data_IF_921738395746
#
_entry.id   IF_921738395746
#
_cell.length_a   1.000
_cell.length_b   1.000
_cell.length_c   1.000
_cell.angle_alpha   90.00
_cell.angle_beta   90.00
_cell.angle_gamma   90.00
#
_symmetry.space_group_name_H-M   'P 1'
#
loop_
_entity.id
_entity.type
_entity.pdbx_description
1 polymer ?
#
# COMPACT_ATOMS: atom_id res chain seq x y z
N UNK A 1 5.07 -0.08 9.61
CA UNK A 1 4.72 0.66 8.76
C UNK A 1 4.74 1.87 8.20
N UNK A 2 4.72 2.84 9.13
CA UNK A 2 4.44 4.17 8.69
C UNK A 2 6.14 4.81 8.70
N UNK A 3 7.07 4.51 9.54
CA UNK A 3 8.43 4.36 9.58
C UNK A 3 9.29 4.55 8.48
N UNK A 4 8.54 3.76 8.00
CA UNK A 4 9.62 2.94 6.75
C UNK A 4 9.00 4.43 5.59
N UNK A 5 7.73 4.67 5.53
CA UNK A 5 7.26 5.42 4.40
C UNK A 5 7.75 6.75 4.85
N UNK A 6 8.22 6.90 5.76
CA UNK A 6 8.68 8.15 6.25
C UNK A 6 10.22 8.68 6.08
N UNK A 7 10.85 7.90 6.31
CA UNK A 7 12.25 7.63 5.95
C UNK A 7 12.53 7.76 4.87
N UNK A 8 12.07 6.42 3.87
CA UNK A 8 12.34 6.81 2.67
C UNK A 8 11.83 7.99 1.68
N UNK A 9 10.65 8.47 2.00
CA UNK A 9 10.25 9.66 1.76
C UNK A 9 11.13 11.08 1.63
N UNK A 10 11.61 10.77 3.03
CA UNK A 10 12.80 11.86 3.14
C UNK A 10 14.22 11.70 2.73
N UNK A 11 14.68 10.46 2.40
CA UNK A 11 15.72 10.17 1.68
C UNK A 11 15.77 10.37 0.22
N UNK A 12 14.51 10.27 -0.32
CA UNK A 12 14.20 10.71 -1.87
C UNK A 12 13.83 12.28 -1.94
N UNK A 13 13.44 12.98 -0.97
CA UNK A 13 13.07 14.03 -1.23
C UNK A 13 15.22 14.89 -1.17
N UNK A 14 15.56 14.76 -0.55
CA UNK A 14 16.78 14.99 -0.23
C UNK A 14 17.81 14.90 -1.26
N UNK A 15 17.77 14.02 -1.44
CA UNK A 15 18.57 13.12 -2.76
C UNK A 15 18.21 14.04 -4.06
N UNK A 16 16.95 13.87 -4.08
CA UNK A 16 16.54 14.71 -5.62
C UNK A 16 16.68 16.50 -5.43
N UNK A 17 16.62 16.90 -4.18
CA UNK A 17 17.33 18.08 -3.96
C UNK A 17 18.51 18.99 -3.92
N UNK A 18 19.50 17.62 -3.65
CA UNK A 18 20.60 17.83 -3.46
C UNK A 18 21.21 17.68 -4.91
N UNK A 19 20.98 16.88 -5.84
CA UNK A 19 21.09 16.82 -6.77
C UNK A 19 20.64 17.84 -7.89
N UNK A 20 19.82 18.56 -7.46
CA UNK A 20 19.29 19.69 -8.15
C UNK A 20 20.23 20.78 -8.24
N UNK A 21 20.42 20.99 -6.60
CA UNK A 21 21.41 22.14 -6.12
C UNK A 21 22.74 22.03 -6.82
N UNK A 22 23.47 21.10 -6.96
CA UNK A 22 24.68 20.66 -7.65
C UNK A 22 24.67 21.02 -9.22
N UNK A 23 23.20 21.07 -9.54
CA UNK A 23 23.40 21.20 -11.23
C UNK A 23 22.52 22.80 -11.27
N UNK A 24 22.50 23.30 -10.04
CA UNK A 24 21.59 25.05 -10.03
C UNK A 24 22.34 25.28 -9.12
N UNK A 25 23.87 26.07 -8.94
CA UNK A 25 24.15 26.26 -8.06
C UNK A 25 23.74 28.12 -7.39
N UNK A 26 23.54 28.21 -8.93
CA UNK A 26 23.39 30.08 -8.80
C UNK A 26 21.60 30.59 -8.73
N UNK A 27 20.99 29.42 -8.55
CA UNK A 27 19.53 29.58 -7.98
C UNK A 27 19.20 29.32 -6.57
N UNK A 28 18.20 29.88 -6.01
CA UNK A 28 18.01 29.57 -4.53
C UNK A 28 17.60 28.39 -4.43
N UNK A 29 18.68 27.50 -3.46
CA UNK A 29 18.76 26.28 -3.09
C UNK A 29 17.55 25.63 -2.94
N UNK A 30 17.35 24.55 -2.86
CA UNK A 30 15.85 23.70 -2.37
C UNK A 30 16.40 23.23 -1.10
N UNK A 31 15.68 23.27 -0.42
CA UNK A 31 15.58 22.72 0.84
C UNK A 31 14.34 21.71 1.43
N UNK A 32 14.47 19.82 1.84
CA UNK A 32 13.73 19.75 2.67
C UNK A 32 13.38 19.83 3.93
N UNK A 33 11.74 20.30 3.86
CA UNK A 33 11.64 20.08 5.66
C UNK A 33 11.69 18.77 5.91
N UNK A 34 12.19 18.12 6.68
CA UNK A 34 11.93 16.50 6.94
C UNK A 34 10.00 16.35 7.12
N UNK A 35 9.65 15.64 6.44
CA UNK A 35 8.16 14.65 6.52
C UNK A 35 8.15 14.70 8.20
N UNK A 36 7.17 14.61 8.76
CA UNK A 36 7.33 14.24 10.61
C UNK A 36 6.53 13.09 10.49
N UNK A 37 5.99 12.41 12.02
CA UNK A 37 4.92 11.48 12.11
C UNK A 37 4.03 12.41 11.58
N UNK A 38 3.64 13.54 12.83
CA UNK A 38 2.33 14.31 12.63
C UNK A 38 1.80 14.48 11.28
N UNK A 39 2.79 15.02 10.45
CA UNK A 39 2.93 15.62 9.15
C UNK A 39 2.35 14.02 8.03
N UNK A 40 3.00 12.97 8.72
CA UNK A 40 2.25 11.80 7.39
C UNK A 40 0.92 11.84 8.09
N UNK A 41 0.68 11.88 9.36
CA UNK A 41 -0.79 11.32 9.74
C UNK A 41 -2.00 12.47 9.38
N UNK A 42 -1.40 13.51 8.92
CA UNK A 42 -2.22 14.91 8.54
C UNK A 42 -2.06 14.41 6.80
N UNK A 43 -1.74 13.99 6.82
CA UNK A 43 -1.52 13.39 4.88
C UNK A 43 -2.43 12.66 4.94
N UNK A 44 -2.27 11.50 5.74
CA UNK A 44 -3.05 10.23 5.34
C UNK A 44 -4.78 10.97 6.10
N UNK A 45 -5.30 11.45 6.83
CA UNK A 45 -6.05 12.25 7.54
C UNK A 45 -6.88 12.98 6.43
N UNK A 46 -6.12 13.87 5.37
CA UNK A 46 -6.78 14.28 4.41
C UNK A 46 -7.08 13.46 3.07
N UNK A 47 -5.94 12.26 2.69
CA UNK A 47 -6.38 11.21 2.16
C UNK A 47 -8.01 10.65 2.41
N UNK A 48 -8.03 9.90 3.78
CA UNK A 48 -9.56 9.76 3.76
C UNK A 48 -10.32 10.53 3.66
N UNK A 49 -9.97 11.53 4.36
CA UNK A 49 -11.11 12.21 4.23
C UNK A 49 -11.59 12.82 2.50
N UNK A 50 -10.95 12.58 1.97
CA UNK A 50 -11.41 12.96 0.17
C UNK A 50 -12.06 11.83 0.08
N UNK A 51 -11.74 10.34 0.37
CA UNK A 51 -11.89 9.79 0.41
C UNK A 51 -13.92 9.54 0.39
N UNK A 52 -14.25 9.78 2.05
CA UNK A 52 -15.74 9.87 2.52
C UNK A 52 -16.34 11.15 1.98
N UNK A 53 -15.44 12.03 1.00
CA UNK A 53 -16.17 13.07 0.51
C UNK A 53 -16.63 12.68 -1.14
N UNK A 54 -16.51 11.46 -1.43
CA UNK A 54 -15.99 11.06 -2.71
C UNK A 54 -15.39 12.20 -3.79
N UNK A 55 -14.41 13.09 -3.58
CA UNK A 55 -14.03 14.05 -3.96
C UNK A 55 -12.31 13.28 -4.39
N UNK A 56 -12.20 11.74 -4.46
CA UNK A 56 -10.63 11.56 -5.50
C UNK A 56 -10.70 11.42 -6.48
N UNK A 57 -11.96 12.29 -7.03
CA UNK A 57 -11.61 12.44 -8.92
C UNK A 57 -11.34 13.76 -9.13
N UNK A 58 -11.65 14.99 -7.97
CA UNK A 58 -11.50 16.15 -7.80
C UNK A 58 -10.00 16.51 -8.21
N UNK A 59 -9.48 17.75 -8.93
CA UNK A 59 -8.66 18.47 -8.84
C UNK A 59 -7.43 18.46 -7.42
N UNK A 60 -6.90 18.16 -7.16
CA UNK A 60 -6.43 19.13 -6.01
C UNK A 60 -6.20 20.25 -5.46
N UNK A 61 -6.17 20.99 -6.42
CA UNK A 61 -6.34 23.08 -6.30
C UNK A 61 -8.13 22.99 -5.62
N UNK A 62 -8.87 22.41 -6.60
CA UNK A 62 -10.62 22.42 -5.90
C UNK A 62 -10.84 22.30 -4.12
N UNK A 63 -10.29 21.12 -3.69
CA UNK A 63 -9.92 20.72 -2.54
C UNK A 63 -8.99 22.20 -1.38
N UNK A 64 -8.29 22.52 -2.20
CA UNK A 64 -7.70 23.89 -1.40
C UNK A 64 -8.39 25.41 -1.67
N UNK A 65 -9.52 25.16 -2.46
CA UNK A 65 -9.99 26.92 -2.30
C UNK A 65 -10.50 27.28 -0.70
N UNK A 66 -11.23 28.39 -1.08
CA UNK A 66 -11.47 29.24 0.19
C UNK A 66 -12.69 28.58 0.46
N UNK A 67 -13.54 28.03 -0.22
CA UNK A 67 -15.16 27.64 -0.24
C UNK A 67 -14.68 26.04 -0.02
N UNK A 68 -14.10 25.33 -0.24
CA UNK A 68 -13.61 24.00 -0.13
C UNK A 68 -13.63 23.29 1.27
N UNK A 69 -13.87 22.03 1.65
CA UNK A 69 -14.07 21.68 2.99
C UNK A 69 -12.66 21.70 3.74
N UNK A 70 -13.04 23.25 4.79
CA UNK A 70 -11.74 23.81 5.43
C UNK A 70 -11.14 23.07 6.15
N UNK A 71 -10.86 21.80 6.56
CA UNK A 71 -9.74 20.73 7.09
C UNK A 71 -8.58 20.45 6.22
N UNK A 72 -8.96 20.54 4.33
CA UNK A 72 -7.88 20.12 3.71
C UNK A 72 -6.79 21.55 4.19
N UNK A 73 -7.32 22.83 3.96
CA UNK A 73 -6.07 23.94 4.47
C UNK A 73 -6.17 23.83 5.59
N UNK A 74 -6.47 23.92 6.90
CA UNK A 74 -5.86 23.47 8.16
C UNK A 74 -5.13 22.56 8.55
N UNK A 75 -5.09 21.53 7.83
CA UNK A 75 -4.06 20.13 8.10
C UNK A 75 -2.87 20.40 7.23
N UNK A 76 -2.67 21.38 5.95
CA UNK A 76 -1.49 21.25 5.74
C UNK A 76 -2.06 22.01 4.27
N UNK A 77 -0.77 22.88 3.87
CA UNK A 77 -0.42 23.90 2.76
C UNK A 77 -0.42 22.78 1.30
N UNK A 78 -1.09 23.27 0.44
CA UNK A 78 -1.19 22.85 -0.71
C UNK A 78 -0.29 22.49 -1.99
N UNK A 79 1.26 22.99 -1.20
CA UNK A 79 2.49 23.10 -1.76
C UNK A 79 3.28 21.78 -0.95
N UNK A 80 2.93 21.85 0.52
CA UNK A 80 3.17 20.70 1.15
C UNK A 80 3.04 19.36 0.81
N UNK A 81 1.51 19.16 0.47
CA UNK A 81 0.92 18.39 0.25
C UNK A 81 1.45 17.63 -1.12
N UNK A 82 1.04 18.90 -2.21
CA UNK A 82 2.00 18.02 -3.62
C UNK A 82 3.68 17.72 -3.27
N UNK A 83 4.12 18.41 -2.55
CA UNK A 83 5.87 18.01 -2.47
C UNK A 83 5.70 16.71 -2.00
N UNK A 84 4.90 16.21 -0.62
CA UNK A 84 5.07 14.91 0.08
C UNK A 84 4.39 13.70 -1.04
N UNK A 85 3.30 13.90 -1.68
CA UNK A 85 2.64 13.13 -2.81
C UNK A 85 3.99 12.52 -3.79
N UNK A 86 4.59 13.31 -4.29
CA UNK A 86 5.69 13.47 -5.28
C UNK A 86 6.94 12.76 -5.11
N UNK A 87 7.13 12.89 -3.42
CA UNK A 87 8.26 11.88 -2.82
C UNK A 87 7.99 10.73 -2.22
N UNK A 88 6.72 10.57 -2.20
CA UNK A 88 6.36 9.55 -1.31
C UNK A 88 7.00 7.88 -1.68
N UNK A 89 7.91 7.45 -0.52
CA UNK A 89 8.06 6.27 -1.00
C UNK A 89 8.05 5.20 0.02
N UNK A 90 7.84 4.08 -0.66
CA UNK A 90 7.92 2.61 0.52
C UNK A 90 8.75 2.06 0.44
N UNK A 91 9.94 1.97 -0.12
CA UNK A 91 10.91 0.96 0.11
C UNK A 91 12.20 1.85 -0.04
N UNK A 92 13.38 1.13 0.16
CA UNK A 92 14.66 1.51 0.17
C UNK A 92 15.21 1.20 -1.17
N UNK A 93 15.21 2.42 -2.08
CA UNK A 93 15.48 2.87 -3.29
C UNK A 93 16.68 2.10 -4.00
N UNK A 94 18.20 2.06 -3.03
CA UNK A 94 19.41 1.31 -3.19
C UNK A 94 19.35 -0.21 -3.21
N UNK A 95 18.47 -0.72 -2.27
CA UNK A 95 18.28 -2.32 -2.48
C UNK A 95 17.39 -2.97 -3.51
N UNK A 96 16.19 -1.96 -3.73
CA UNK A 96 15.45 -2.53 -4.93
C UNK A 96 15.95 -3.20 -5.97
N UNK A 97 17.16 -2.67 -6.95
CA UNK A 97 17.67 -3.72 -8.30
C UNK A 97 18.00 -4.94 -7.83
N UNK A 98 18.60 -5.04 -6.74
CA UNK A 98 18.93 -6.47 -6.35
C UNK A 98 17.72 -7.10 -6.31
N UNK A 99 16.37 -6.88 -5.55
CA UNK A 99 14.76 -7.26 -5.27
C UNK A 99 13.94 -7.24 -6.61
N UNK A 100 14.35 -6.57 -7.80
CA UNK A 100 13.44 -6.63 -8.65
C UNK A 100 13.95 -7.91 -9.89
N UNK A 101 15.14 -8.41 -9.40
CA UNK A 101 15.70 -9.71 -10.16
C UNK A 101 14.27 -10.70 -9.55
N UNK A 102 13.80 -10.89 -8.55
CA UNK A 102 12.77 -12.05 -8.49
C UNK A 102 11.55 -11.26 -8.12
N UNK A 103 11.06 -10.37 -7.10
CA UNK A 103 10.06 -9.39 -7.26
C UNK A 103 10.00 -8.36 -8.07
N UNK A 104 9.17 -8.25 -8.36
CA UNK A 104 8.43 -7.33 -9.36
C UNK A 104 8.18 -6.45 -9.01
N UNK A 105 7.19 -6.38 -7.76
CA UNK A 105 6.63 -5.48 -6.93
C UNK A 105 7.41 -4.94 -5.99
N UNK A 106 8.74 -5.19 -6.11
CA UNK A 106 9.44 -5.01 -4.93
C UNK A 106 9.70 -3.29 -3.92
N UNK A 107 9.04 -2.47 -4.95
CA UNK A 107 8.83 -0.79 -4.52
C UNK A 107 7.48 -0.74 -2.98
N UNK A 108 6.76 -1.98 -3.15
CA UNK A 108 5.76 -2.25 -2.43
C UNK A 108 5.63 -3.30 -1.26
N UNK A 109 6.71 -4.32 -2.15
CA UNK A 109 6.09 -5.49 -1.29
C UNK A 109 6.57 -5.68 0.31
N UNK A 110 7.44 -4.99 0.95
CA UNK A 110 7.82 -5.10 2.27
C UNK A 110 6.70 -4.47 2.96
N UNK A 111 6.09 -3.36 2.42
CA UNK A 111 4.85 -2.58 3.24
C UNK A 111 3.54 -3.91 3.22
N UNK A 112 3.53 -4.74 2.00
CA UNK A 112 2.18 -5.21 1.47
C UNK A 112 2.57 -6.76 2.79
N UNK A 113 3.73 -7.03 2.96
CA UNK A 113 4.08 -8.18 3.89
C UNK A 113 3.62 -7.58 5.49
N UNK A 114 3.84 -6.54 5.57
CA UNK A 114 3.52 -5.84 7.09
C UNK A 114 2.02 -5.69 6.99
N UNK A 115 1.28 -5.15 6.19
CA UNK A 115 0.48 -5.39 5.83
C UNK A 115 -0.66 -6.74 6.44
N UNK A 116 -0.16 -7.40 5.33
CA UNK A 116 -0.75 -9.03 5.34
C UNK A 116 -0.23 -9.60 7.11
N UNK A 117 0.48 -8.99 7.91
CA UNK A 117 0.71 -9.73 8.92
C UNK A 117 0.17 -8.92 9.81
N UNK A 118 -0.13 -7.54 9.75
CA UNK A 118 -1.14 -6.73 10.72
C UNK A 118 -2.66 -7.28 10.32
N UNK A 119 -3.49 -7.71 9.42
CA UNK A 119 -4.56 -8.35 8.89
C UNK A 119 -5.07 -9.70 9.69
N UNK A 120 -4.27 -10.52 9.88
CA UNK A 120 -3.85 -11.82 10.61
C UNK A 120 -3.91 -11.74 11.66
N UNK A 121 -2.85 -11.06 12.05
CA UNK A 121 -3.11 -10.64 13.85
C UNK A 121 -3.93 -9.64 14.53
N UNK A 122 -5.17 -8.99 13.93
CA UNK A 122 -6.01 -8.32 14.44
C UNK A 122 -7.62 -8.86 14.14
N UNK A 123 -7.14 -10.08 14.18
CA UNK A 123 -8.53 -10.54 13.64
C UNK A 123 -8.57 -12.12 13.34
N UNK A 124 -9.74 -12.62 14.44
CA UNK A 124 -9.65 -13.92 14.06
C UNK A 124 -10.79 -14.44 12.82
N UNK A 125 -10.89 -15.55 11.59
CA UNK A 125 -12.45 -15.41 11.27
C UNK A 125 -12.99 -16.40 11.34
N UNK A 126 -14.36 -16.10 10.93
CA UNK A 126 -15.59 -17.45 11.13
C UNK A 126 -14.70 -18.53 10.13
N UNK A 127 -16.04 -19.81 9.96
CA UNK A 127 -15.76 -20.94 9.53
C UNK A 127 -15.52 -20.65 7.90
N UNK A 128 -16.12 -19.59 7.26
CA UNK A 128 -16.72 -19.28 6.51
C UNK A 128 -15.77 -18.75 5.47
N UNK A 129 -14.71 -18.54 4.77
CA UNK A 129 -14.27 -18.18 3.75
C UNK A 129 -14.30 -17.48 2.30
N UNK A 130 -14.50 -16.40 1.62
CA UNK A 130 -14.32 -16.19 0.34
C UNK A 130 -12.73 -15.93 -0.20
N UNK A 131 -12.57 -16.51 -1.48
CA UNK A 131 -11.41 -16.32 -1.94
C UNK A 131 -11.68 -16.13 -3.72
N UNK A 132 -11.67 -14.42 -3.81
CA UNK A 132 -11.84 -13.98 -5.47
C UNK A 132 -10.54 -12.57 -5.81
N UNK A 133 -10.83 -12.05 -6.88
CA UNK A 133 -10.22 -10.91 -7.54
C UNK A 133 -10.28 -9.81 -7.48
N UNK A 134 -10.09 -8.90 -6.46
CA UNK A 134 -9.74 -7.68 -7.12
C UNK A 134 -8.98 -7.10 -8.03
N UNK A 135 -9.50 -5.84 -8.87
CA UNK A 135 -8.63 -5.18 -10.10
C UNK A 135 -8.42 -3.61 -9.37
N UNK A 136 -7.33 -3.26 -9.09
CA UNK A 136 -7.13 -1.72 -8.63
C UNK A 136 -6.47 -1.05 -10.12
N UNK A 137 -7.97 -0.04 -10.47
CA UNK A 137 -7.82 0.82 -11.63
C UNK A 137 -6.61 1.19 -11.44
N UNK A 138 -5.88 1.17 -12.36
CA UNK A 138 -4.26 1.54 -13.26
C UNK A 138 -3.90 1.30 -13.95
N UNK A 139 -3.52 2.08 -14.82
CA UNK A 139 -3.02 2.56 -16.37
C UNK A 139 -1.31 3.11 -16.54
N UNK A 140 -0.85 3.16 -15.18
CA UNK A 140 0.43 3.69 -15.22
C UNK A 140 1.59 2.39 -15.83
N UNK A 141 3.17 2.55 -15.81
CA UNK A 141 3.87 1.60 -16.30
C UNK A 141 4.28 0.34 -15.50
N UNK A 142 3.73 -0.33 -15.22
CA UNK A 142 3.95 -1.30 -14.30
C UNK A 142 4.53 -2.60 -14.79
N UNK A 143 5.38 -3.51 -14.69
CA UNK A 143 5.70 -4.88 -15.31
C UNK A 143 4.05 -6.22 -14.72
N UNK A 144 3.39 -6.04 -14.42
CA UNK A 144 2.46 -6.53 -14.22
C UNK A 144 0.87 -6.47 -14.34
N UNK A 145 0.49 -4.57 -14.84
CA UNK A 145 -0.30 -4.49 -14.94
C UNK A 145 -1.42 -5.74 -15.73
N UNK A 146 -2.62 -5.67 -15.70
CA UNK A 146 -3.07 -6.98 -16.08
C UNK A 146 -4.61 -6.63 -16.87
N UNK A 147 -5.12 -6.79 -18.01
CA UNK A 147 -5.99 -6.45 -18.48
C UNK A 147 -6.84 -7.78 -18.83
N UNK A 148 -8.27 -7.39 -18.01
CA UNK A 148 -9.25 -8.41 -17.57
C UNK A 148 -10.89 -7.55 -18.19
N UNK A 149 -11.40 -7.97 -19.36
CA UNK A 149 -12.37 -7.13 -20.30
C UNK A 149 -13.80 -7.28 -19.65
N UNK A 150 -13.95 -8.43 -18.36
CA UNK A 150 -14.96 -8.67 -17.69
C UNK A 150 -15.15 -7.12 -16.81
N UNK A 151 -14.01 -7.09 -16.49
CA UNK A 151 -13.92 -5.79 -15.19
C UNK A 151 -14.23 -3.79 -16.07
N UNK A 152 -15.09 -3.46 -15.11
CA UNK A 152 -15.46 -1.64 -15.29
C UNK A 152 -14.12 -1.15 -15.64
N UNK A 153 -13.22 -1.23 -14.91
CA UNK A 153 -12.01 -0.65 -15.06
C UNK A 153 -11.01 -1.86 -15.84
N UNK A 154 -10.93 -1.82 -17.02
CA UNK A 154 -10.49 -3.06 -18.00
C UNK A 154 -8.94 -2.85 -17.59
N UNK A 155 -8.33 -2.29 -17.02
CA UNK A 155 -6.81 -2.35 -16.92
C UNK A 155 -6.33 -1.62 -15.45
N UNK A 156 -5.90 -2.76 -14.89
CA UNK A 156 -5.12 -2.69 -13.66
C UNK A 156 -4.17 -3.34 -12.84
N UNK A 157 -3.80 -3.44 -11.70
CA UNK A 157 -3.04 -3.83 -10.85
C UNK A 157 -4.37 -5.48 -10.44
N UNK A 158 -4.04 -6.71 -10.61
CA UNK A 158 -4.83 -7.74 -10.05
C UNK A 158 -4.17 -8.12 -8.63
N UNK A 159 -5.19 -8.20 -7.97
CA UNK A 159 -4.79 -8.65 -6.19
C UNK A 159 -6.09 -9.91 -6.24
N UNK A 160 -5.06 -11.00 -5.36
CA UNK A 160 -6.33 -11.73 -5.03
C UNK A 160 -6.32 -11.56 -3.39
N UNK A 161 -7.56 -11.64 -2.95
CA UNK A 161 -7.95 -11.57 -1.58
C UNK A 161 -8.75 -13.13 -0.72
N UNK A 162 -8.10 -13.35 0.21
CA UNK A 162 -9.04 -14.05 1.29
C UNK A 162 -9.38 -13.32 2.31
N UNK A 163 -10.76 -13.13 2.15
CA UNK A 163 -11.49 -12.43 3.21
C UNK A 163 -12.68 -13.31 4.08
N UNK A 164 -12.65 -12.92 5.20
CA UNK A 164 -14.33 -13.78 5.36
C UNK A 164 -15.17 -13.38 5.48
N UNK A 165 -15.92 -14.52 4.92
CA UNK A 165 -17.07 -14.39 4.50
C UNK A 165 -18.55 -13.21 5.06
N UNK A 166 -18.20 -13.80 6.41
CA UNK A 166 -19.53 -12.87 7.64
C UNK A 166 -19.10 -11.64 7.23
N UNK A 167 -18.45 -10.94 7.57
CA UNK A 167 -17.87 -9.21 7.49
C UNK A 167 -17.22 -8.89 6.44
N UNK A 168 -16.55 -9.04 5.49
CA UNK A 168 -15.73 -9.24 4.21
C UNK A 168 -14.32 -8.61 4.77
N UNK A 169 -13.93 -9.08 6.14
CA UNK A 169 -12.81 -8.41 6.72
C UNK A 169 -11.64 -9.13 5.91
N UNK A 170 -10.77 -8.46 5.24
CA UNK A 170 -9.35 -8.79 4.19
C UNK A 170 -8.67 -9.56 5.11
N UNK A 171 -8.14 -10.83 5.58
CA UNK A 171 -6.69 -11.77 5.80
C UNK A 171 -5.90 -11.42 5.65
N UNK A 172 -5.54 -12.03 4.17
CA UNK A 172 -4.33 -11.94 3.20
C UNK A 172 -4.68 -11.09 2.13
N UNK A 173 -3.53 -10.78 1.28
CA UNK A 173 -3.84 -10.38 0.18
C UNK A 173 -2.53 -10.67 -0.74
N UNK A 174 -2.75 -11.14 -2.16
CA UNK A 174 -1.23 -11.35 -2.83
C UNK A 174 -1.59 -10.35 -4.17
N UNK A 175 -0.67 -9.43 -4.17
CA UNK A 175 -0.19 -8.63 -5.85
C UNK A 175 0.48 -9.66 -6.82
N UNK A 176 -0.75 -9.91 -8.04
CA UNK A 176 -0.50 -10.86 -8.77
C UNK A 176 0.87 -9.87 -9.81
N UNK A 177 1.82 -10.37 -9.94
CA UNK A 177 3.22 -10.26 -10.80
C UNK A 177 3.16 -10.58 -11.98
N UNK A 178 2.30 -11.43 -12.57
CA UNK A 178 2.46 -11.87 -13.95
C UNK A 178 3.06 -13.54 -13.66
N UNK A 179 3.05 -14.25 -14.46
CA UNK A 179 3.81 -15.90 -14.49
C UNK A 179 5.20 -16.07 -13.96
N UNK A 180 5.37 -17.41 -12.70
CA UNK A 180 6.58 -17.18 -12.68
C UNK A 180 7.27 -18.05 -13.91
N UNK A 181 8.44 -18.16 -14.54
CA UNK A 181 9.83 -19.15 -15.11
C UNK A 181 9.24 -20.33 -15.28
N UNK A 182 8.78 -20.81 -14.28
CA UNK A 182 8.10 -21.92 -13.61
C UNK A 182 7.20 -22.27 -14.58
N UNK A 183 6.12 -21.16 -14.06
CA UNK A 183 4.69 -21.56 -14.73
C UNK A 183 4.65 -21.21 -15.60
N UNK A 184 5.20 -20.87 -16.52
CA UNK A 184 5.23 -21.03 -18.46
C UNK A 184 5.74 -22.25 -18.89
N UNK A 185 6.55 -22.88 -18.72
CA UNK A 185 6.55 -24.34 -19.03
C UNK A 185 5.60 -25.62 -19.19
N UNK A 186 4.65 -25.33 -17.84
CA UNK A 186 3.38 -26.19 -17.66
C UNK A 186 2.21 -25.90 -18.91
N UNK A 187 2.36 -25.39 -19.96
CA UNK A 187 1.50 -25.55 -21.29
C UNK A 187 -0.57 -25.05 -20.98
N UNK A 188 -0.48 -25.41 -19.04
CA UNK A 188 -2.10 -24.93 -18.93
C UNK A 188 -2.95 -23.85 -18.75
N UNK A 189 -4.16 -23.73 -19.59
CA UNK A 189 -4.47 -22.89 -19.49
C UNK A 189 -5.44 -22.82 -18.63
N UNK A 190 -5.50 -22.94 -16.96
CA UNK A 190 -6.49 -22.61 -16.16
C UNK A 190 -6.66 -21.59 -15.34
N UNK A 191 -7.78 -20.77 -15.15
CA UNK A 191 -8.03 -19.94 -13.96
C UNK A 191 -7.25 -19.97 -12.71
N UNK A 192 -6.41 -20.05 -12.61
CA UNK A 192 -5.55 -20.32 -11.54
C UNK A 192 -5.00 -19.35 -10.71
N UNK A 193 -6.13 -19.42 -9.69
CA UNK A 193 -5.06 -18.70 -8.35
C UNK A 193 -3.83 -19.60 -8.36
N UNK A 194 -2.80 -18.18 -8.56
CA UNK A 194 -1.71 -18.85 -8.13
C UNK A 194 -1.22 -20.00 -6.94
N UNK A 195 -0.85 -21.12 -7.58
CA UNK A 195 -1.25 -22.54 -6.51
C UNK A 195 -0.52 -22.62 -5.02
N UNK A 196 0.42 -21.42 -5.30
CA UNK A 196 1.36 -21.26 -4.14
C UNK A 196 0.24 -20.34 -2.93
N UNK A 197 -1.07 -19.65 -3.44
CA UNK A 197 -1.91 -19.04 -2.53
C UNK A 197 -2.58 -19.69 -1.47
N UNK A 198 -2.85 -20.62 -2.00
CA UNK A 198 -3.82 -21.81 -1.31
C UNK A 198 -2.54 -22.19 -0.20
N UNK A 199 -1.55 -22.91 -0.50
CA UNK A 199 -0.77 -23.71 0.16
C UNK A 199 -0.22 -22.62 0.73
N UNK A 200 0.29 -21.61 0.56
CA UNK A 200 0.92 -20.58 1.65
C UNK A 200 -0.29 -19.72 2.64
N UNK A 201 -1.64 -19.76 2.05
CA UNK A 201 -3.06 -19.50 3.00
C UNK A 201 -3.20 -21.15 3.96
N UNK A 202 -2.81 -22.07 3.95
CA UNK A 202 -2.80 -23.24 4.41
C UNK A 202 -2.01 -23.17 5.52
N UNK A 203 -0.88 -23.13 5.08
CA UNK A 203 0.65 -23.60 6.24
C UNK A 203 0.30 -22.36 6.92
N UNK A 204 0.17 -20.99 6.58
CA UNK A 204 0.34 -19.48 7.54
C UNK A 204 -1.17 -20.10 8.62
N UNK A 205 -2.50 -20.42 7.81
CA UNK A 205 -3.62 -20.77 8.86
C UNK A 205 -3.27 -21.47 10.32
N UNK A 206 -2.93 -22.93 9.52
CA UNK A 206 -2.66 -24.04 10.43
C UNK A 206 -1.51 -23.59 11.37
N UNK A 207 -1.03 -22.48 11.30
CA UNK A 207 0.24 -21.99 12.95
C UNK A 207 -0.63 -20.82 13.52
N UNK A 208 -1.69 -20.13 12.93
CA UNK A 208 -2.37 -19.30 13.36
C UNK A 208 -3.27 -20.03 14.11
N UNK A 209 -3.89 -21.12 14.09
CA UNK A 209 -4.22 -21.80 15.45
C UNK A 209 -4.06 -22.60 16.18
N UNK A 210 -2.67 -22.85 16.57
CA UNK A 210 -1.68 -23.11 17.36
C UNK A 210 -1.15 -22.00 18.44
N UNK A 211 -1.58 -20.57 18.10
CA UNK A 211 -1.10 -19.38 19.47
C UNK A 211 -2.16 -20.00 19.95
N UNK A 212 -1.90 -19.71 21.81
CA UNK A 212 -2.89 -20.04 22.54
C UNK A 212 -3.30 -18.38 22.18
N UNK A 213 -4.79 -18.27 22.91
CA UNK A 213 -5.49 -17.01 23.25
C UNK A 213 -5.12 -16.40 24.08
N UNK A 214 -4.59 -15.32 23.89
CA UNK A 214 -3.96 -13.94 24.48
C UNK A 214 -4.83 -14.30 25.71
N UNK A 215 -4.37 -14.34 26.47
CA UNK A 215 -4.84 -14.22 28.55
C UNK A 215 -5.48 -12.61 28.38
N UNK A 216 -6.65 -12.48 28.63
CA UNK A 216 -7.47 -11.65 29.24
C UNK A 216 -6.38 -11.24 30.36
N UNK A 217 -5.89 -9.83 30.79
CA UNK A 217 -5.76 -9.60 31.70
C UNK A 217 -6.62 -9.19 33.00
N UNK A 218 -6.74 -10.11 33.60
CA UNK A 218 -7.64 -9.57 34.85
C UNK A 218 -7.15 -9.34 35.96
N UNK A 219 -7.09 -7.83 35.70
CA UNK A 219 -6.75 -6.85 36.65
C UNK A 219 -7.99 -6.03 36.83
N UNK A 220 -8.80 -6.73 37.67
CA UNK A 220 -8.98 -6.14 39.08
C UNK A 220 -9.47 -4.81 39.15
N UNK A 221 -10.48 -4.44 39.55
CA UNK A 221 -10.81 -3.13 40.70
C UNK A 221 -9.67 -2.50 41.25
N UNK A 222 -9.78 -1.69 41.77
CA UNK A 222 -8.72 -0.67 43.06
C UNK A 222 -7.98 0.20 42.49
N UNK A 223 -8.02 1.60 42.20
CA UNK A 223 -8.17 2.47 43.18
C UNK A 223 -8.69 3.82 41.88
#
# INVERSE_FOLDING_TARGET
MCNIVIKETNRKANEVYSKWNISNPEKPQKIWKPLTEEEFDGYLGILITAGVRHSSSEDVKELWRMDAYPLYRATMAINRFWAITRFLRFDNANTRPQRLESDKAAAITELWLLLNNNLRAHYVPSECLTVDEQLFPYRGRTRFTQYMPAKPAKYGIKIWWVCDSLNSYPLTGQIYTGKSPKEQSDGVKKKRTPANFFADFRETFSNAHNREPYEESKDVSEF
#
